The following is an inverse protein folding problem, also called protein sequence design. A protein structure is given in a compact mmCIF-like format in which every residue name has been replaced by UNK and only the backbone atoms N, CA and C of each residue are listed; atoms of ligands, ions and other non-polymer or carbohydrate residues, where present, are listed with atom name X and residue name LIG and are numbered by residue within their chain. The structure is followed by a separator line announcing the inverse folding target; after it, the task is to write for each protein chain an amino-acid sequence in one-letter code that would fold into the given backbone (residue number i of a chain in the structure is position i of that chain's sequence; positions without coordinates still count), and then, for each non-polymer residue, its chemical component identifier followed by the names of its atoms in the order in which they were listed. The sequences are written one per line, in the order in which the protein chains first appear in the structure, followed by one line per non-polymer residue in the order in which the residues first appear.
data_IF_119770704324
#
_entry.id   IF_119770704324
#
_cell.length_a   1.000
_cell.length_b   1.000
_cell.length_c   1.000
_cell.angle_alpha   90.00
_cell.angle_beta   90.00
_cell.angle_gamma   90.00
#
_symmetry.space_group_name_H-M   'P 1'
#
loop_
_entity.id
_entity.type
_entity.pdbx_description
1 polymer ?
#
# COMPACT_ATOMS: atom_id res chain seq x y z
N UNK A 1 33.04 0.67 -14.38
CA UNK A 1 31.51 0.44 -14.83
C UNK A 1 30.43 -0.80 -14.49
N UNK A 2 29.77 -0.25 -13.37
CA UNK A 2 28.55 -1.54 -13.07
C UNK A 2 27.65 -1.90 -14.36
N UNK A 3 28.28 -2.30 -15.56
CA UNK A 3 26.95 -2.43 -16.41
C UNK A 3 25.92 -3.47 -16.03
N UNK A 4 26.76 -4.92 -15.41
CA UNK A 4 25.48 -5.40 -14.77
C UNK A 4 23.90 -5.00 -13.59
N UNK A 5 24.56 -4.11 -13.39
CA UNK A 5 23.59 -3.08 -12.57
C UNK A 5 23.08 -2.74 -12.90
N UNK A 6 23.05 -1.87 -13.78
CA UNK A 6 22.47 -0.85 -15.20
C UNK A 6 21.37 -1.91 -15.91
N UNK A 7 22.11 -2.77 -16.67
CA UNK A 7 21.45 -4.24 -17.18
C UNK A 7 19.91 -4.90 -16.66
N UNK A 8 20.94 -5.55 -15.32
CA UNK A 8 20.00 -6.17 -14.38
C UNK A 8 18.79 -4.89 -13.77
N UNK A 9 19.09 -3.84 -13.74
CA UNK A 9 17.99 -2.79 -12.93
C UNK A 9 16.98 -2.44 -14.01
N UNK A 10 17.34 -2.16 -15.64
CA UNK A 10 16.40 -2.20 -16.74
C UNK A 10 15.77 -2.85 -16.92
N UNK A 11 15.78 -4.72 -16.55
CA UNK A 11 15.09 -5.34 -17.02
C UNK A 11 14.50 -5.70 -15.58
N UNK A 12 15.24 -5.47 -14.00
CA UNK A 12 13.69 -5.59 -13.47
C UNK A 12 12.98 -4.89 -13.55
N UNK A 13 13.23 -3.09 -13.61
CA UNK A 13 11.95 -2.21 -13.99
C UNK A 13 11.05 -2.30 -14.86
N UNK A 14 11.79 -2.75 -16.19
CA UNK A 14 10.87 -3.31 -17.28
C UNK A 14 9.71 -4.54 -16.79
N UNK A 15 10.21 -5.91 -16.37
CA UNK A 15 9.68 -6.34 -16.06
C UNK A 15 8.34 -6.04 -15.10
N UNK A 16 9.23 -4.86 -14.00
CA UNK A 16 8.03 -4.61 -12.52
C UNK A 16 6.69 -3.81 -13.00
N UNK A 17 7.08 -2.79 -14.49
CA UNK A 17 6.05 -2.33 -15.14
C UNK A 17 5.29 -3.59 -15.74
N UNK A 18 5.46 -4.17 -16.51
CA UNK A 18 4.49 -4.88 -17.12
C UNK A 18 3.62 -5.89 -16.10
N UNK A 19 4.43 -6.29 -15.43
CA UNK A 19 3.68 -7.14 -14.16
C UNK A 19 2.27 -6.13 -13.37
N UNK A 20 3.09 -5.18 -13.49
CA UNK A 20 2.02 -4.55 -12.55
C UNK A 20 1.22 -4.14 -13.29
N UNK A 21 1.08 -3.74 -15.21
CA UNK A 21 -0.05 -3.47 -15.59
C UNK A 21 -0.65 -4.82 -15.79
N UNK A 22 -0.62 -5.63 -16.10
CA UNK A 22 -0.76 -7.57 -16.33
C UNK A 22 -1.76 -7.43 -15.23
N UNK A 23 -1.35 -7.45 -13.92
CA UNK A 23 -1.98 -7.73 -12.30
C UNK A 23 -2.48 -6.34 -11.74
N UNK A 24 -2.91 -5.50 -12.62
CA UNK A 24 -3.02 -3.84 -12.60
C UNK A 24 -4.41 -4.04 -11.04
N UNK A 25 -5.34 -5.05 -11.05
CA UNK A 25 -6.88 -5.14 -10.49
C UNK A 25 -5.74 -5.81 -8.65
N UNK A 26 -4.90 -6.50 -8.66
CA UNK A 26 -4.30 -6.96 -7.61
C UNK A 26 -3.23 -5.51 -7.02
N UNK A 27 -2.43 -4.82 -7.68
CA UNK A 27 -1.91 -3.86 -7.59
C UNK A 27 -3.12 -3.12 -6.68
N UNK A 28 -4.05 -2.54 -7.12
CA UNK A 28 -4.79 -1.85 -6.55
C UNK A 28 -5.39 -2.77 -5.40
N UNK A 29 -5.76 -3.47 -5.16
CA UNK A 29 -6.06 -4.54 -4.00
C UNK A 29 -5.13 -4.07 -3.05
N UNK A 30 -3.47 -4.28 -3.42
CA UNK A 30 -2.66 -3.81 -2.80
C UNK A 30 -2.95 -2.37 -1.49
N UNK A 31 -3.27 -1.00 -2.27
CA UNK A 31 -4.04 0.14 -1.35
C UNK A 31 -4.85 -0.27 -1.06
N UNK A 32 -6.17 -0.84 -1.28
CA UNK A 32 -7.26 -0.74 -0.85
C UNK A 32 -6.59 -2.15 0.93
N UNK A 33 -6.03 -3.07 0.29
CA UNK A 33 -5.39 -3.51 1.97
C UNK A 33 -4.82 -2.63 2.78
N UNK A 34 -4.22 -2.09 2.40
CA UNK A 34 -3.32 -0.97 3.25
C UNK A 34 -4.26 0.29 3.64
N UNK A 35 -5.13 0.80 2.99
CA UNK A 35 -5.97 1.68 3.67
C UNK A 35 -7.04 0.98 4.63
N UNK A 36 -7.30 -0.47 4.76
CA UNK A 36 -8.33 -0.83 5.85
C UNK A 36 -7.81 -0.66 6.79
N UNK A 37 -6.49 -1.92 7.32
CA UNK A 37 -6.07 -1.01 8.68
C UNK A 37 -5.44 -0.06 9.14
N UNK A 38 -5.57 1.02 8.17
CA UNK A 38 -5.37 2.28 8.68
C UNK A 38 -6.93 3.25 8.91
N UNK A 39 -7.87 2.90 8.46
CA UNK A 39 -9.19 3.12 8.56
C UNK A 39 -9.90 2.55 9.98
N UNK A 40 -9.27 1.46 10.33
CA UNK A 40 -9.41 0.80 11.21
C UNK A 40 -9.06 1.42 12.49
N UNK A 41 -7.86 1.78 12.64
CA UNK A 41 -6.76 2.48 13.48
C UNK A 41 -7.72 3.90 13.92
N UNK A 42 -7.85 4.98 12.46
CA UNK A 42 -8.27 5.95 12.94
C UNK A 42 -10.58 5.72 13.03
N UNK A 43 -10.73 4.87 12.53
CA UNK A 43 -11.84 4.65 13.38
C UNK A 43 -12.20 4.51 14.91
N UNK A 44 -11.28 3.29 15.64
CA UNK A 44 -10.70 3.37 17.01
C UNK A 44 -10.46 4.45 17.20
N UNK A 45 -9.74 5.55 17.28
CA UNK A 45 -9.48 6.79 17.68
C UNK A 45 -10.55 7.65 17.89
N UNK A 46 -10.95 7.83 16.75
CA UNK A 46 -12.52 8.92 16.70
C UNK A 46 -13.20 8.04 17.46
N UNK A 47 -13.63 6.98 17.65
CA UNK A 47 -14.69 6.39 18.48
C UNK A 47 -13.89 6.37 20.20
N UNK A 48 -12.95 6.36 20.45
CA UNK A 48 -12.24 6.46 21.61
C UNK A 48 -12.58 8.10 22.10
N UNK A 49 -12.33 9.25 20.97
CA UNK A 49 -12.85 10.80 21.59
C UNK A 49 -14.27 10.77 21.68
N UNK A 50 -14.74 9.80 21.49
CA UNK A 50 -16.79 9.53 21.93
C UNK A 50 -17.24 9.74 22.90
N UNK A 51 -15.83 8.23 23.02
CA UNK A 51 -16.53 7.57 24.70
C UNK A 51 -15.94 8.54 25.52
N UNK A 52 -14.91 8.97 25.39
CA UNK A 52 -14.03 9.75 26.91
C UNK A 52 -13.92 10.91 26.65
N UNK A 53 -14.29 11.81 25.59
CA UNK A 53 -14.08 13.17 25.90
C UNK A 53 -15.40 13.53 25.13
N UNK A 54 -15.66 14.83 26.14
CA UNK A 54 -17.06 16.06 25.88
C UNK A 54 -16.71 16.48 24.94
N UNK A 55 -16.24 16.57 23.67
CA UNK A 55 -15.74 17.30 22.26
C UNK A 55 -17.07 17.84 21.85
N UNK A 56 -17.22 19.06 21.62
CA UNK A 56 -18.01 19.65 20.81
C UNK A 56 -18.08 19.15 19.60
N UNK A 57 -17.72 18.35 19.16
CA UNK A 57 -17.41 17.62 17.54
C UNK A 57 -18.15 16.33 17.86
N UNK A 58 -18.81 15.50 18.72
CA UNK A 58 -18.97 14.06 19.09
C UNK A 58 -19.86 13.14 18.06
N UNK A 59 -20.89 14.44 17.74
CA UNK A 59 -21.69 13.58 16.66
C UNK A 59 -20.84 13.35 15.11
N UNK A 60 -19.91 14.28 14.82
CA UNK A 60 -18.84 14.18 13.71
C UNK A 60 -17.73 13.12 13.88
N UNK A 61 -17.72 13.18 15.03
CA UNK A 61 -16.51 11.74 15.64
C UNK A 61 -17.30 10.15 16.03
N UNK A 62 -18.51 10.51 15.74
CA UNK A 62 -18.99 9.31 16.05
C UNK A 62 -19.62 8.90 14.63
N UNK A 63 -20.31 9.52 13.61
CA UNK A 63 -19.61 9.30 12.08
C UNK A 63 -19.04 8.86 11.52
N UNK A 64 -18.13 9.36 11.61
CA UNK A 64 -16.24 9.23 11.27
C UNK A 64 -16.24 8.06 11.99
N UNK A 65 -16.18 7.64 13.08
CA UNK A 65 -15.69 6.18 13.40
C UNK A 65 -16.71 5.12 13.08
N UNK A 66 -17.80 5.50 12.66
CA UNK A 66 -19.10 4.21 12.15
C UNK A 66 -18.62 3.66 10.65
N UNK A 67 -18.18 4.94 9.93
CA UNK A 67 -18.05 5.20 8.76
C UNK A 67 -16.63 3.97 8.53
N UNK A 68 -15.85 4.51 9.18
CA UNK A 68 -14.17 4.35 9.24
C UNK A 68 -14.17 2.80 9.55
N UNK A 69 -14.64 2.16 10.88
CA UNK A 69 -15.00 1.42 11.25
C UNK A 69 -15.22 0.18 10.02
N UNK A 70 -17.06 0.50 9.97
CA UNK A 70 -17.49 -0.38 8.69
C UNK A 70 -16.67 -0.35 7.49
N UNK A 71 -16.19 0.31 7.20
CA UNK A 71 -15.02 0.34 5.90
C UNK A 71 -13.62 -0.75 6.06
N UNK A 72 -13.04 -0.64 7.40
CA UNK A 72 -11.77 -1.02 7.93
C UNK A 72 -12.41 -2.77 8.26
N UNK A 73 -13.55 -2.57 8.97
CA UNK A 73 -14.20 -3.93 9.26
C UNK A 73 -14.28 -5.11 8.29
N UNK A 74 -14.75 -4.41 6.45
CA UNK A 74 -15.20 -5.18 5.84
C UNK A 74 -13.87 -5.34 4.95
N UNK A 75 -12.65 -5.16 5.51
CA UNK A 75 -11.19 -6.00 4.72
C UNK A 75 -10.89 -7.01 6.04
N UNK A 76 -11.21 -7.09 7.38
CA UNK A 76 -11.14 -8.48 8.25
C UNK A 76 -12.19 -9.64 7.55
N UNK A 77 -12.76 -9.43 6.78
CA UNK A 77 -14.17 -10.54 6.27
C UNK A 77 -13.08 -11.04 5.28
N UNK A 78 -12.12 -10.51 4.52
CA UNK A 78 -11.47 -11.13 3.10
C UNK A 78 -9.85 -11.25 3.17
N UNK A 79 -9.44 -11.96 4.61
CA UNK A 79 -8.25 -11.35 5.11
C UNK A 79 -7.43 -12.39 4.01
N UNK A 80 -7.95 -13.41 3.12
CA UNK A 80 -7.10 -14.52 2.51
C UNK A 80 -6.85 -13.63 1.09
N UNK A 81 -7.86 -12.81 0.13
CA UNK A 81 -7.65 -12.50 -1.02
C UNK A 81 -6.74 -11.15 -0.53
N UNK A 82 -7.30 -10.24 0.57
CA UNK A 82 -6.53 -9.24 0.41
C UNK A 82 -5.13 -9.69 0.67
N UNK A 83 -4.70 -10.48 1.80
CA UNK A 83 -2.64 -11.21 1.44
C UNK A 83 -2.64 -11.50 0.22
N UNK A 84 -3.17 -11.86 -0.46
CA UNK A 84 -2.78 -12.55 -1.66
C UNK A 84 -2.50 -11.04 -2.95
N UNK A 85 -3.61 -10.68 -2.89
CA UNK A 85 -3.53 -9.18 -3.43
C UNK A 85 -2.25 -8.39 -3.18
N UNK A 86 -1.92 -8.10 -1.85
CA UNK A 86 -0.62 -7.89 -1.08
C UNK A 86 0.41 -8.40 -1.42
N UNK A 87 0.60 -9.54 -1.74
CA UNK A 87 2.31 -10.22 -1.64
C UNK A 87 2.06 -10.45 -3.16
N UNK A 88 1.23 -10.46 -4.37
CA UNK A 88 1.33 -10.72 -5.99
C UNK A 88 0.95 -8.93 -6.14
N UNK A 89 0.23 -8.27 -5.54
CA UNK A 89 0.06 -6.72 -6.27
C UNK A 89 1.45 -5.38 -5.66
N UNK A 90 2.25 -5.96 -4.54
CA UNK A 90 3.30 -5.36 -3.88
C UNK A 90 4.69 -5.82 -4.56
N UNK A 91 4.99 -7.35 -4.93
CA UNK A 91 5.79 -7.49 -5.78
C UNK A 91 6.34 -6.61 -6.80
N UNK A 92 5.48 -6.58 -7.80
CA UNK A 92 5.91 -5.72 -9.36
C UNK A 92 6.09 -3.92 -8.84
N UNK A 93 5.28 -3.80 -7.86
CA UNK A 93 5.84 -2.43 -7.58
C UNK A 93 7.02 -2.02 -6.60
N UNK A 94 7.64 -3.32 -5.97
CA UNK A 94 8.78 -3.15 -5.46
C UNK A 94 9.97 -3.58 -6.44
N UNK A 95 9.55 -4.23 -7.76
CA UNK A 95 10.43 -4.42 -8.92
C UNK A 95 10.99 -3.14 -9.44
N UNK A 96 9.78 -2.43 -9.81
CA UNK A 96 9.61 -0.97 -10.01
C UNK A 96 10.90 0.12 -9.78
N UNK A 97 10.65 -0.16 -8.00
CA UNK A 97 11.46 0.43 -7.18
C UNK A 97 13.02 0.24 -7.32
N UNK A 98 13.39 -0.78 -6.98
CA UNK A 98 14.73 -1.94 -7.05
C UNK A 98 15.14 -1.67 -8.16
N UNK A 99 14.38 -1.87 -9.35
CA UNK A 99 14.93 -1.38 -11.13
C UNK A 99 15.58 -0.15 -10.69
N UNK A 100 14.86 0.76 -10.35
CA UNK A 100 15.28 2.07 -10.17
C UNK A 100 16.77 2.27 -9.61
N UNK A 101 16.33 2.07 -8.32
CA UNK A 101 17.79 2.41 -7.14
C UNK A 101 18.81 1.64 -8.07
N UNK A 102 18.51 0.30 -8.79
CA UNK A 102 20.02 -0.44 -9.50
C UNK A 102 20.49 0.26 -10.56
N UNK A 103 19.74 0.73 -11.19
CA UNK A 103 20.18 1.54 -12.36
C UNK A 103 20.75 2.88 -11.51
N UNK A 104 19.52 4.08 -10.58
CA UNK A 104 20.30 5.22 -10.10
C UNK A 104 22.05 4.69 -9.93
N UNK A 105 21.98 3.56 -8.94
CA UNK A 105 23.17 3.45 -8.30
C UNK A 105 24.81 2.28 -8.96
N UNK A 106 24.05 1.88 -10.18
CA UNK A 106 24.73 1.59 -12.14
C UNK A 106 25.52 3.01 -12.31
N UNK A 107 24.69 4.18 -12.28
CA UNK A 107 25.45 5.39 -12.32
C UNK A 107 25.90 6.50 -11.81
N UNK A 108 25.87 6.14 -10.19
CA UNK A 108 26.28 7.24 -9.38
C UNK A 108 27.80 6.47 -9.48
N UNK A 109 27.57 5.18 -9.62
CA UNK A 109 29.08 5.00 -9.34
C UNK A 109 29.91 4.51 -10.15
N UNK A 110 29.56 5.01 -11.30
CA UNK A 110 30.54 5.50 -12.59
C UNK A 110 31.11 7.11 -11.95
N UNK A 111 31.03 7.87 -11.59
CA UNK A 111 31.80 8.85 -10.75
C UNK A 111 32.65 8.37 -10.56
#
# INVERSE_FOLDING_TARGET
MRIPHIVCGLLAFAVGLFLTYLWSPLVVGVFKGAVQPIALIIGLLALLSVVFDKTQYKKINLVAAVLLLAVGGYGLYDEWIATKDFCIGFAPVLLVGFGLLAVMHGIRNHK
#
